data_IF_118652448314
#
_entry.id   IF_118652448314
#
_cell.length_a   1.000
_cell.length_b   1.000
_cell.length_c   1.000
_cell.angle_alpha   90.00
_cell.angle_beta   90.00
_cell.angle_gamma   90.00
#
_symmetry.space_group_name_H-M   'P 1'
#
loop_
_entity.id
_entity.type
_entity.pdbx_description
1 polymer ?
#
# COMPACT_ATOMS: atom_id res chain seq x y z
N UNK A 1 -9.45 -17.46 -12.58
CA UNK A 1 -7.70 -17.01 -12.49
C UNK A 1 -7.33 -15.84 -11.73
N UNK A 2 -7.91 -14.75 -12.62
CA UNK A 2 -8.32 -13.47 -11.98
C UNK A 2 -8.48 -13.14 -10.21
N UNK A 3 -9.43 -14.37 -10.19
CA UNK A 3 -9.77 -13.67 -9.19
C UNK A 3 -8.74 -14.36 -7.91
N UNK A 4 -8.50 -15.34 -8.32
CA UNK A 4 -7.05 -15.86 -7.10
C UNK A 4 -6.59 -15.45 -7.11
N UNK A 5 -6.07 -14.88 -8.52
CA UNK A 5 -4.45 -13.94 -8.19
C UNK A 5 -5.00 -12.95 -7.50
N UNK A 6 -6.20 -12.10 -7.77
CA UNK A 6 -6.79 -10.76 -6.29
C UNK A 6 -6.42 -11.39 -5.03
N UNK A 7 -6.68 -13.06 -4.93
CA UNK A 7 -6.62 -13.09 -3.47
C UNK A 7 -6.21 -13.31 -3.25
N UNK A 8 -5.21 -13.91 -3.76
CA UNK A 8 -3.66 -14.84 -3.40
C UNK A 8 -2.76 -13.69 -3.42
N UNK A 9 -3.14 -12.64 -3.81
CA UNK A 9 -1.50 -11.39 -4.59
C UNK A 9 -1.85 -10.15 -4.09
N UNK A 10 -3.32 -9.99 -4.01
CA UNK A 10 -3.75 -8.61 -3.27
C UNK A 10 -5.03 -8.43 -1.97
N UNK A 11 -5.09 -9.57 -1.43
CA UNK A 11 -5.46 -10.13 -0.29
C UNK A 11 -4.94 -10.84 0.70
N UNK A 12 -3.22 -10.78 0.21
CA UNK A 12 -2.92 -11.72 1.09
C UNK A 12 -1.97 -10.91 2.48
N UNK A 13 -2.26 -11.42 3.54
CA UNK A 13 -1.87 -10.63 4.55
C UNK A 13 -0.82 -10.55 5.37
N UNK A 14 0.02 -11.48 4.76
CA UNK A 14 1.53 -11.96 5.11
C UNK A 14 2.42 -10.91 3.91
N UNK A 15 1.82 -10.56 2.86
CA UNK A 15 2.29 -9.74 2.12
C UNK A 15 2.20 -8.52 2.83
N UNK A 16 1.36 -7.76 3.22
CA UNK A 16 0.49 -6.39 3.69
C UNK A 16 1.62 -6.40 5.44
N UNK A 17 2.06 -7.74 5.87
CA UNK A 17 2.65 -7.43 6.94
C UNK A 17 4.19 -7.86 6.63
N UNK A 18 4.50 -8.20 5.64
CA UNK A 18 5.83 -7.95 5.22
C UNK A 18 6.12 -6.85 4.32
N UNK A 19 5.52 -6.07 3.59
CA UNK A 19 5.35 -4.57 3.19
C UNK A 19 5.71 -3.48 4.17
N UNK A 20 4.69 -3.47 5.42
CA UNK A 20 4.46 -3.38 6.27
C UNK A 20 6.15 -3.34 6.71
N UNK A 21 6.84 -4.35 7.31
CA UNK A 21 8.36 -3.94 7.92
C UNK A 21 8.98 -3.44 7.12
N UNK A 22 8.71 -3.82 5.89
CA UNK A 22 9.87 -3.06 4.98
C UNK A 22 9.49 -1.78 5.04
N UNK A 23 8.37 -1.03 5.04
CA UNK A 23 8.03 0.45 4.85
C UNK A 23 8.26 1.02 6.43
N UNK A 24 8.58 0.39 7.61
CA UNK A 24 8.81 0.71 8.94
C UNK A 24 10.24 0.76 9.12
N UNK A 25 11.43 0.16 7.95
CA UNK A 25 12.58 -0.20 7.93
C UNK A 25 13.21 1.08 6.98
N UNK A 26 12.27 1.92 6.09
CA UNK A 26 12.77 3.00 5.46
C UNK A 26 13.34 4.26 5.31
N UNK A 27 14.61 4.54 5.51
CA UNK A 27 14.85 6.30 6.00
C UNK A 27 13.68 7.25 5.77
N UNK A 28 14.05 7.76 6.92
CA UNK A 28 13.05 8.99 6.78
C UNK A 28 11.24 8.77 7.50
N UNK A 29 10.99 6.95 6.74
CA UNK A 29 9.91 6.70 7.15
C UNK A 29 8.79 7.38 8.46
N UNK A 30 10.15 7.14 9.72
CA UNK A 30 9.13 7.03 10.94
C UNK A 30 8.50 8.70 11.07
N UNK A 31 9.53 9.80 10.86
CA UNK A 31 9.03 11.31 10.84
C UNK A 31 7.85 11.66 9.48
N UNK A 32 7.76 11.14 8.52
CA UNK A 32 6.97 11.14 7.65
C UNK A 32 5.51 10.73 8.44
N UNK A 33 5.49 9.32 9.10
CA UNK A 33 3.91 9.00 9.38
C UNK A 33 4.14 9.47 10.63
N UNK A 34 4.65 10.26 11.44
CA UNK A 34 4.38 11.46 13.02
C UNK A 34 3.80 12.51 12.26
N UNK A 35 4.08 12.93 11.26
CA UNK A 35 3.95 14.34 10.69
C UNK A 35 2.41 13.98 9.84
N UNK A 36 2.11 13.06 9.44
CA UNK A 36 0.87 12.41 8.63
C UNK A 36 -0.03 12.21 9.56
N UNK A 37 0.09 11.26 10.65
CA UNK A 37 -0.57 11.12 12.11
C UNK A 37 -1.18 12.68 12.41
N UNK A 38 -0.33 13.51 12.75
CA UNK A 38 -0.75 14.23 13.43
C UNK A 38 -1.39 15.43 12.41
N UNK A 39 -1.54 15.57 10.99
CA UNK A 39 -2.26 16.20 10.17
C UNK A 39 -3.89 15.83 10.22
N UNK A 40 -3.59 14.30 10.22
CA UNK A 40 -4.72 13.44 10.29
C UNK A 40 -5.73 13.78 10.69
N UNK A 41 -5.07 13.60 12.18
CA UNK A 41 -5.97 14.37 13.58
C UNK A 41 -6.76 15.48 13.30
N UNK A 42 -5.44 16.67 12.95
CA UNK A 42 -6.15 18.29 13.21
C UNK A 42 -7.64 17.85 11.84
N UNK A 43 -7.17 17.41 11.17
CA UNK A 43 -8.27 17.53 9.29
C UNK A 43 -9.64 16.29 10.26
N UNK A 44 -9.28 15.51 10.77
CA UNK A 44 -10.16 14.74 11.87
C UNK A 44 -11.08 15.65 12.45
N UNK A 45 -10.89 16.46 12.97
CA UNK A 45 -11.13 17.61 13.96
C UNK A 45 -12.21 18.72 13.44
N UNK A 46 -11.41 19.12 12.14
CA UNK A 46 -11.92 20.09 11.40
C UNK A 46 -13.19 19.57 10.43
N UNK A 47 -12.94 18.58 10.03
CA UNK A 47 -13.63 17.81 9.24
C UNK A 47 -15.38 17.24 9.67
N UNK A 48 -15.12 16.92 10.95
CA UNK A 48 -15.56 16.13 11.84
C UNK A 48 -15.38 14.81 11.80
N UNK A 49 -15.19 13.64 12.22
CA UNK A 49 -15.42 11.93 11.70
C UNK A 49 -16.28 11.76 10.82
N UNK A 50 -17.38 11.74 11.00
CA UNK A 50 -18.06 11.02 9.58
C UNK A 50 -17.40 11.07 8.57
N UNK A 51 -17.18 12.55 8.15
CA UNK A 51 -16.84 12.86 7.24
C UNK A 51 -15.22 12.47 6.47
N UNK A 52 -14.55 12.79 7.36
CA UNK A 52 -12.94 12.17 7.66
C UNK A 52 -13.22 10.58 7.24
N UNK A 53 -13.48 10.19 7.85
CA UNK A 53 -13.49 8.28 7.85
C UNK A 53 -14.10 7.73 6.55
N UNK A 54 -15.36 8.41 6.09
CA UNK A 54 -15.74 8.39 4.66
C UNK A 54 -14.66 8.64 3.78
N UNK A 55 -14.17 9.73 3.60
CA UNK A 55 -12.55 10.46 2.71
C UNK A 55 -11.73 9.22 3.43
N UNK A 56 -10.65 9.05 3.86
CA UNK A 56 -10.00 8.57 4.38
C UNK A 56 -9.95 6.77 3.90
N UNK A 57 -11.87 6.31 4.34
CA UNK A 57 -11.92 4.85 3.59
C UNK A 57 -11.39 4.83 1.76
N UNK A 58 -12.27 5.88 1.24
CA UNK A 58 -12.01 6.03 0.04
C UNK A 58 -10.35 6.31 -0.82
N UNK A 59 -9.65 7.13 -0.09
CA UNK A 59 -8.24 7.53 -0.15
C UNK A 59 -7.65 6.33 0.13
N UNK A 60 -7.56 5.68 0.92
CA UNK A 60 -7.04 3.87 0.95
C UNK A 60 -7.52 2.51 0.12
N UNK A 61 -8.68 3.02 -0.39
CA UNK A 61 -8.63 2.14 -1.48
C UNK A 61 -8.94 2.59 -2.96
N UNK A 62 -8.68 4.06 -3.19
CA UNK A 62 -7.57 4.59 -4.28
C UNK A 62 -6.35 4.27 -4.05
N UNK A 63 -5.65 4.37 -3.24
CA UNK A 63 -4.17 4.58 -3.39
C UNK A 63 -3.69 2.69 -3.17
N UNK A 64 -4.54 1.95 -2.79
CA UNK A 64 -4.09 0.35 -2.80
C UNK A 64 -4.47 0.23 -3.80
N UNK A 65 -5.14 0.30 -4.95
CA UNK A 65 -4.55 0.18 -6.57
C UNK A 65 -3.67 0.84 -7.19
N UNK A 66 -2.82 1.79 -6.79
CA UNK A 66 -1.60 2.20 -6.53
C UNK A 66 -0.36 1.51 -6.66
N UNK A 67 -0.52 0.88 -5.59
CA UNK A 67 0.18 -0.09 -4.88
C UNK A 67 0.57 -1.33 -5.25
N UNK A 68 -1.22 -1.89 -5.89
CA UNK A 68 -0.88 -3.05 -6.54
C UNK A 68 -0.30 -2.69 -7.62
N UNK A 69 -0.42 -1.70 -8.55
CA UNK A 69 0.07 -1.66 -10.26
C UNK A 69 1.29 -1.73 -10.20
N UNK A 70 1.87 -1.12 -8.52
CA UNK A 70 3.66 -0.70 -8.53
C UNK A 70 3.90 -2.17 -8.14
N UNK A 71 3.85 -3.21 -7.37
CA UNK A 71 3.85 -4.42 -7.15
C UNK A 71 3.43 -5.38 -8.25
N UNK A 72 2.84 -5.41 -9.32
CA UNK A 72 2.62 -5.78 -10.62
C UNK A 72 3.28 -5.17 -11.67
N UNK A 73 3.69 -4.69 -11.19
CA UNK A 73 4.96 -4.25 -12.49
C UNK A 73 6.22 -4.26 -11.93
N UNK A 74 6.48 -4.33 -10.61
CA UNK A 74 7.93 -5.47 -10.11
C UNK A 74 8.13 -6.63 -10.28
N UNK A 75 6.88 -7.32 -10.46
CA UNK A 75 6.61 -9.24 -10.63
C UNK A 75 6.12 -9.39 -12.70
N UNK A 76 6.02 -8.10 -13.45
CA UNK A 76 6.59 -8.04 -14.39
C UNK A 76 8.11 -8.12 -14.48
N UNK A 77 8.43 -7.09 -14.00
CA UNK A 77 10.45 -6.88 -14.16
C UNK A 77 10.78 -8.01 -13.69
N UNK A 78 10.37 -8.83 -12.96
CA UNK A 78 11.54 -9.84 -11.95
C UNK A 78 11.01 -11.11 -13.52
N UNK A 79 9.99 -11.15 -13.73
CA UNK A 79 9.52 -12.44 -14.88
C UNK A 79 10.42 -12.65 -16.00
N UNK A 80 10.37 -10.93 -16.67
CA UNK A 80 11.26 -10.78 -17.69
C UNK A 80 13.43 -11.19 -17.00
N UNK A 81 13.43 -10.12 -16.23
CA UNK A 81 14.96 -10.78 -15.67
C UNK A 81 15.09 -12.20 -15.38
N UNK A 82 14.21 -13.06 -14.98
CA UNK A 82 14.40 -14.05 -14.87
C UNK A 82 14.71 -15.16 -16.18
N UNK A 83 13.08 -14.69 -17.06
CA UNK A 83 13.65 -14.88 -18.69
C UNK A 83 14.54 -14.70 -19.65
N UNK A 84 15.18 -13.76 -19.47
CA UNK A 84 16.50 -12.77 -19.30
C UNK A 84 17.76 -13.63 -19.08
N UNK A 85 17.52 -14.42 -18.01
CA UNK A 85 18.62 -14.82 -17.14
C UNK A 85 18.81 -16.43 -17.24
N UNK A 86 17.80 -16.84 -17.83
CA UNK A 86 17.55 -18.46 -18.43
C UNK A 86 17.38 -19.64 -17.37
N UNK A 87 16.87 -18.24 -15.77
CA UNK A 87 16.15 -19.81 -14.97
C UNK A 87 14.94 -19.34 -14.85
#
# INVERSE_FOLDING_TARGET
MQDLLAELLWQNVEIDEAAGRIRQALPGFAEVQQTYDALSDQLREAAGPSLYDQYFTQLIRYTNYEVQAYYSLGLGLREEIARTLGV
#
